data_IF_197578963066
#
_entry.id   IF_197578963066
#
_cell.length_a   1.000
_cell.length_b   1.000
_cell.length_c   1.000
_cell.angle_alpha   90.00
_cell.angle_beta   90.00
_cell.angle_gamma   90.00
#
_symmetry.space_group_name_H-M   'P 1'
#
loop_
_entity.id
_entity.type
_entity.pdbx_description
1 polymer ?
#
# COMPACT_ATOMS: atom_id res chain seq x y z
N UNK A 1 4.37 18.30 -18.89
CA UNK A 1 3.10 17.34 -19.04
C UNK A 1 3.74 16.41 -17.64
N UNK A 2 3.76 16.70 -16.46
CA UNK A 2 4.16 15.32 -15.55
C UNK A 2 3.23 13.74 -15.48
N UNK A 3 4.49 13.33 -15.57
CA UNK A 3 3.48 12.02 -15.81
C UNK A 3 2.33 11.62 -14.70
N UNK A 4 1.42 11.58 -15.07
CA UNK A 4 0.14 11.17 -14.14
C UNK A 4 0.12 9.06 -13.72
N UNK A 5 1.09 9.25 -13.49
CA UNK A 5 1.99 7.66 -12.76
C UNK A 5 1.40 6.73 -11.69
N UNK A 6 0.61 5.70 -11.74
CA UNK A 6 0.50 5.61 -10.25
C UNK A 6 1.72 5.78 -9.20
N UNK A 7 1.85 6.09 -7.89
CA UNK A 7 3.05 6.20 -7.44
C UNK A 7 3.94 4.51 -7.19
N UNK A 8 4.96 4.69 -7.31
CA UNK A 8 6.15 3.32 -6.82
C UNK A 8 5.28 2.65 -5.42
N UNK A 9 4.94 1.56 -5.36
CA UNK A 9 5.07 1.11 -4.13
C UNK A 9 6.09 1.35 -2.97
N UNK A 10 5.74 1.70 -2.02
CA UNK A 10 6.82 1.87 -0.75
C UNK A 10 7.75 0.77 -0.28
N UNK A 11 7.08 -0.15 -0.70
CA UNK A 11 8.24 -1.58 -0.55
C UNK A 11 7.97 -2.20 -1.72
N UNK A 12 9.32 -3.62 -1.19
CA UNK A 12 9.06 -4.02 -2.78
C UNK A 12 8.32 -5.25 -2.95
N UNK A 13 7.95 -5.63 -2.14
CA UNK A 13 6.54 -6.19 -2.11
C UNK A 13 5.14 -5.59 -1.26
N UNK A 14 3.88 -6.06 -1.96
CA UNK A 14 2.66 -5.69 -1.72
C UNK A 14 1.44 -6.59 -2.04
N UNK A 15 0.60 -6.59 -1.38
CA UNK A 15 -0.35 -7.99 -1.70
C UNK A 15 -1.60 -7.07 -2.10
N UNK A 16 -2.08 -7.00 -2.91
CA UNK A 16 -3.89 -6.16 -3.27
C UNK A 16 -4.81 -7.55 -2.98
N UNK A 17 -5.21 -7.18 -2.00
CA UNK A 17 -6.66 -7.74 -1.78
C UNK A 17 -8.14 -7.35 -1.25
N UNK A 18 -7.91 -6.51 -2.34
CA UNK A 18 -9.00 -5.80 -2.83
C UNK A 18 -10.33 -6.23 -3.31
N UNK A 19 -11.43 -6.21 -2.74
CA UNK A 19 -12.21 -7.17 -3.57
C UNK A 19 -13.50 -6.12 -3.93
N UNK A 20 -15.16 -6.62 -4.21
CA UNK A 20 -16.21 -5.64 -5.00
C UNK A 20 -16.67 -4.38 -4.00
N UNK A 21 -16.27 -4.62 -2.55
CA UNK A 21 -17.03 -3.39 -1.82
C UNK A 21 -16.22 -2.82 -1.01
N UNK A 22 -14.83 -3.25 -0.72
CA UNK A 22 -13.44 -2.17 -0.74
C UNK A 22 -12.59 -2.91 -0.72
N UNK A 23 -11.59 -1.78 -1.00
CA UNK A 23 -10.13 -1.89 -1.17
C UNK A 23 -9.32 -2.29 0.20
N UNK A 24 -8.16 -2.97 -0.58
CA UNK A 24 -7.55 -3.84 0.36
C UNK A 24 -6.22 -3.94 0.64
N UNK A 25 -5.32 -3.06 1.22
CA UNK A 25 -3.49 -3.27 0.61
C UNK A 25 -2.50 -3.74 1.66
N UNK A 26 -1.67 -4.62 1.41
CA UNK A 26 -0.55 -5.40 2.87
C UNK A 26 0.62 -4.93 2.10
N UNK A 27 1.47 -4.48 2.77
CA UNK A 27 3.01 -4.05 2.96
C UNK A 27 3.76 -5.04 3.67
N UNK A 28 4.85 -5.19 3.05
CA UNK A 28 5.91 -5.87 3.40
C UNK A 28 7.39 -5.20 3.99
N UNK A 29 7.76 -5.37 4.99
CA UNK A 29 9.13 -4.92 5.50
C UNK A 29 10.50 -5.54 4.64
N UNK A 30 10.95 -4.89 3.80
CA UNK A 30 12.24 -5.20 2.79
C UNK A 30 13.27 -5.95 3.73
N UNK A 31 13.08 -6.15 4.73
CA UNK A 31 14.05 -6.66 6.19
C UNK A 31 13.51 -7.86 6.25
N UNK A 32 12.41 -8.18 6.99
CA UNK A 32 11.92 -8.94 7.95
C UNK A 32 10.59 -9.48 7.48
N UNK A 33 9.98 -9.44 6.46
CA UNK A 33 8.96 -9.58 5.83
C UNK A 33 7.67 -9.44 6.81
N UNK A 34 7.72 -8.44 7.95
CA UNK A 34 6.87 -7.97 8.86
C UNK A 34 5.54 -7.78 8.02
N UNK A 35 4.55 -7.63 7.90
CA UNK A 35 3.28 -7.51 7.52
C UNK A 35 2.32 -6.19 8.22
N UNK A 36 1.98 -5.08 7.11
CA UNK A 36 1.63 -3.48 7.24
C UNK A 36 0.28 -3.55 6.63
N UNK A 37 -1.30 -3.98 7.32
CA UNK A 37 -2.28 -3.87 6.70
C UNK A 37 -3.08 -2.67 6.61
N UNK A 38 -3.39 -2.28 5.69
CA UNK A 38 -3.88 -0.80 5.90
C UNK A 38 -5.17 -0.71 6.01
N UNK A 39 -5.72 0.36 6.48
CA UNK A 39 -7.28 0.24 7.10
C UNK A 39 -8.01 0.61 5.50
N UNK A 40 -9.18 -1.02 5.42
CA UNK A 40 -9.73 -0.92 4.23
C UNK A 40 -10.45 0.17 4.07
N UNK A 41 -10.82 0.60 2.82
CA UNK A 41 -11.31 1.63 2.02
C UNK A 41 -12.84 1.10 0.94
N UNK A 42 -13.74 1.52 1.59
CA UNK A 42 -15.03 1.32 1.07
C UNK A 42 -15.42 1.75 -0.10
N UNK A 43 -16.16 0.98 -1.12
CA UNK A 43 -15.81 0.95 -2.68
C UNK A 43 -17.20 2.21 -2.43
N UNK A 44 -17.66 3.26 -3.17
CA UNK A 44 -18.29 4.48 -3.21
C UNK A 44 -20.06 3.89 -3.73
N UNK A 45 -19.62 2.76 -4.51
CA UNK A 45 -21.30 2.69 -5.39
C UNK A 45 -22.18 1.59 -4.22
N UNK A 46 -23.02 2.68 -4.11
CA UNK A 46 -24.13 1.39 -3.26
C UNK A 46 -24.60 0.45 -3.75
N UNK A 47 -25.33 -0.63 -2.81
CA UNK A 47 -25.60 -2.21 -3.64
C UNK A 47 -24.50 -2.70 -5.06
N UNK A 48 -23.31 -2.04 -4.91
CA UNK A 48 -22.70 -2.57 -5.93
C UNK A 48 -22.82 -4.44 -5.54
N UNK A 49 -22.64 -5.18 -6.23
CA UNK A 49 -22.66 -6.90 -6.63
C UNK A 49 -21.39 -7.28 -5.21
N UNK A 50 -21.38 -8.33 -4.62
CA UNK A 50 -20.35 -9.01 -3.94
C UNK A 50 -19.08 -9.08 -4.35
N UNK A 51 -19.55 -9.76 -6.28
CA UNK A 51 -18.54 -9.94 -6.58
C UNK A 51 -17.71 -8.72 -8.22
N UNK A 52 -16.82 -8.79 -8.25
CA UNK A 52 -16.19 -7.48 -9.24
C UNK A 52 -16.58 -8.05 -10.58
N UNK A 53 -16.83 -9.42 -10.84
CA UNK A 53 -17.13 -10.06 -12.05
C UNK A 53 -18.17 -9.80 -12.73
N UNK A 54 -19.40 -9.58 -11.68
CA UNK A 54 -21.05 -8.95 -11.50
C UNK A 54 -21.21 -7.49 -11.58
N UNK A 55 -19.96 -6.68 -11.87
CA UNK A 55 -20.28 -5.42 -12.16
C UNK A 55 -20.59 -5.07 -13.58
N UNK A 56 -21.38 -3.93 -13.71
CA UNK A 56 -21.78 -3.67 -15.12
C UNK A 56 -20.49 -2.48 -15.38
N UNK A 57 -20.12 -2.22 -16.95
CA UNK A 57 -18.82 -1.40 -17.50
C UNK A 57 -18.93 -0.16 -16.94
N UNK A 58 -20.09 0.62 -16.02
CA UNK A 58 -20.01 1.75 -15.61
C UNK A 58 -19.63 1.08 -13.80
N UNK A 59 -19.95 0.55 -13.64
CA UNK A 59 -19.37 0.07 -12.10
C UNK A 59 -17.75 -0.43 -11.86
N UNK A 60 -17.32 -0.98 -13.26
CA UNK A 60 -16.07 -1.86 -13.45
C UNK A 60 -15.14 -0.05 -13.82
N UNK A 61 -15.56 0.40 -14.12
CA UNK A 61 -14.52 1.79 -14.57
C UNK A 61 -14.68 2.70 -12.99
N UNK A 62 -15.47 3.02 -12.60
CA UNK A 62 -15.72 3.65 -11.38
C UNK A 62 -14.43 2.59 -10.01
N UNK A 63 -14.89 1.50 -10.05
CA UNK A 63 -13.94 0.58 -9.22
C UNK A 63 -12.19 0.39 -9.74
N UNK A 64 -12.06 1.05 -10.64
CA UNK A 64 -11.15 0.93 -11.36
C UNK A 64 -10.43 2.10 -11.05
N UNK A 65 -11.09 3.39 -11.04
CA UNK A 65 -10.40 5.01 -10.42
C UNK A 65 -10.21 5.01 -9.15
N UNK A 66 -11.25 4.00 -8.72
CA UNK A 66 -11.31 4.53 -6.70
C UNK A 66 -10.50 3.39 -6.39
N UNK A 67 -9.85 1.91 -6.89
CA UNK A 67 -8.76 1.27 -6.78
C UNK A 67 -7.60 2.43 -6.71
N UNK A 68 -7.53 3.22 -7.37
CA UNK A 68 -6.10 3.41 -7.70
C UNK A 68 -5.75 4.43 -6.64
N UNK A 69 -7.11 5.43 -6.71
CA UNK A 69 -7.34 6.30 -5.52
C UNK A 69 -6.75 5.88 -4.11
N UNK A 70 -7.35 4.81 -3.81
CA UNK A 70 -6.77 3.77 -2.46
C UNK A 70 -5.80 3.16 -2.38
N UNK A 71 -4.86 2.68 -3.73
CA UNK A 71 -3.48 2.19 -3.51
C UNK A 71 -3.24 3.21 -3.52
N UNK A 72 -2.72 4.79 -4.24
CA UNK A 72 -2.02 5.90 -3.64
C UNK A 72 -2.26 6.50 -2.08
N UNK A 73 -3.90 6.71 -1.80
CA UNK A 73 -3.52 6.65 -0.03
C UNK A 73 -2.72 5.63 0.83
N UNK A 74 -3.38 4.35 0.23
CA UNK A 74 -2.29 3.18 0.94
C UNK A 74 -1.07 3.50 0.99
N UNK A 75 -0.53 3.54 -0.32
CA UNK A 75 0.84 3.68 -0.39
C UNK A 75 1.56 5.11 0.64
N UNK A 76 0.87 6.69 0.32
CA UNK A 76 0.80 7.63 1.61
C UNK A 76 0.83 7.15 3.00
N UNK A 77 -0.15 6.37 3.62
CA UNK A 77 0.03 5.75 4.83
C UNK A 77 1.22 4.86 4.90
N UNK A 78 1.61 3.58 4.35
CA UNK A 78 2.56 3.08 4.59
C UNK A 78 3.85 3.82 4.48
N UNK A 79 3.64 5.24 3.72
CA UNK A 79 5.35 6.16 3.94
C UNK A 79 5.56 6.77 5.08
N UNK A 80 4.46 6.81 5.75
CA UNK A 80 4.23 7.47 7.28
C UNK A 80 5.14 6.88 8.13
N UNK A 81 4.35 5.33 8.09
CA UNK A 81 4.74 4.03 8.95
C UNK A 81 5.77 3.48 8.84
N UNK A 82 6.84 3.05 7.49
CA UNK A 82 7.94 2.42 7.24
C UNK A 82 8.70 3.83 7.08
N UNK A 83 10.30 3.58 7.68
CA UNK A 83 11.26 4.36 7.19
C UNK A 83 12.47 3.73 6.43
N UNK A 84 12.55 4.17 5.68
CA UNK A 84 14.38 4.04 4.02
C UNK A 84 15.02 4.01 5.17
N UNK A 85 15.67 2.88 4.86
CA UNK A 85 17.52 2.49 5.19
C UNK A 85 18.22 3.93 4.80
N UNK A 86 19.17 4.66 5.59
CA UNK A 86 20.10 5.14 4.20
C UNK A 86 21.42 4.64 4.15
N UNK A 87 21.50 3.67 4.35
CA UNK A 87 22.46 2.76 3.88
C UNK A 87 22.21 2.26 2.71
N UNK A 88 21.12 1.12 2.55
CA UNK A 88 20.97 0.32 1.66
C UNK A 88 19.82 1.16 1.13
N UNK A 89 18.81 1.89 0.54
CA UNK A 89 17.47 2.36 0.94
C UNK A 89 16.60 1.39 0.86
N UNK A 90 16.93 0.22 1.50
CA UNK A 90 15.79 -0.78 2.17
C UNK A 90 14.56 0.10 2.57
N UNK A 91 13.10 -0.80 2.40
CA UNK A 91 12.02 0.47 3.25
C UNK A 91 11.73 -0.90 4.36
N UNK A 92 12.15 -0.39 5.36
CA UNK A 92 11.36 -1.53 6.95
C UNK A 92 10.48 -0.85 7.94
N UNK A 93 10.06 -1.96 8.08
CA UNK A 93 9.18 -1.33 9.70
C UNK A 93 10.02 -0.59 10.79
N UNK A 94 8.79 -0.10 11.55
CA UNK A 94 9.56 0.53 13.04
C UNK A 94 10.49 -0.55 13.70
N UNK A 95 9.86 -1.80 13.98
CA UNK A 95 10.82 -2.36 14.66
C UNK A 95 12.57 -2.98 14.25
N UNK A 96 12.67 -3.13 12.60
CA UNK A 96 13.86 -2.78 12.00
C UNK A 96 14.31 -1.66 11.67
N UNK A 97 13.80 -0.25 12.59
CA UNK A 97 14.42 0.93 12.65
C UNK A 97 13.37 1.75 13.39
N UNK A 98 13.95 1.71 14.45
CA UNK A 98 12.84 2.45 15.70
C UNK A 98 13.04 3.97 15.29
N UNK A 99 11.91 5.00 15.49
CA UNK A 99 11.72 6.44 15.33
C UNK A 99 12.92 7.40 15.83
N UNK A 100 13.49 6.87 17.15
CA UNK A 100 14.28 8.01 18.13
C UNK A 100 15.67 7.42 17.58
N UNK A 101 16.01 6.75 16.65
CA UNK A 101 17.55 6.70 15.56
C UNK A 101 17.50 6.61 14.25
N UNK A 102 18.86 7.21 13.79
CA UNK A 102 18.85 6.99 12.25
C UNK A 102 18.49 5.82 12.12
N UNK A 103 17.80 5.44 10.81
CA UNK A 103 17.04 5.16 10.26
C UNK A 103 17.87 4.07 9.69
N UNK A 104 18.14 3.03 9.77
CA UNK A 104 19.56 1.97 9.40
C UNK A 104 18.53 0.69 9.60
N UNK A 105 18.33 -0.30 8.97
CA UNK A 105 18.41 -1.62 8.97
C UNK A 105 18.85 -2.35 9.58
N UNK A 106 18.57 -3.71 10.49
CA UNK A 106 19.54 -4.24 11.03
C UNK A 106 20.71 -5.09 10.31
N UNK A 107 20.55 -4.84 9.52
CA UNK A 107 21.62 -6.01 8.30
C UNK A 107 22.73 -4.80 8.16
N UNK A 108 22.39 -3.71 8.29
CA UNK A 108 23.45 -2.44 7.96
C UNK A 108 23.95 -1.67 9.48
N UNK A 109 23.17 -2.28 10.75
CA UNK A 109 23.74 -1.85 11.87
C UNK A 109 24.60 -2.33 12.43
N UNK A 110 25.09 -3.35 11.97
CA UNK A 110 26.26 -4.29 12.47
C UNK A 110 26.85 -5.30 11.09
#
# INVERSE_FOLDING_TARGET
MENGGRLPSVTKKIDDLSGALKFQFMFYCDYCGAKYRIVPIPFSVPDAPERVEDFTEAQKLIWESEHEDAYERANREALVTFRKCTVCGKTVCEDCAPENKQPVCPACRG
#
